data_IF_152926388969
#
_entry.id   IF_152926388969
#
_cell.length_a   1.000
_cell.length_b   1.000
_cell.length_c   1.000
_cell.angle_alpha   90.00
_cell.angle_beta   90.00
_cell.angle_gamma   90.00
#
_symmetry.space_group_name_H-M   'P 1'
#
loop_
_entity.id
_entity.type
_entity.pdbx_description
1 polymer ?
#
# COMPACT_ATOMS: atom_id res chain seq x y z
N UNK A 1 11.03 10.44 -8.63
CA UNK A 1 12.07 11.38 -7.85
C UNK A 1 12.91 10.94 -6.52
N UNK A 2 14.07 11.82 -6.49
CA UNK A 2 14.99 11.10 -4.87
C UNK A 2 14.69 11.78 -3.59
N UNK A 3 13.87 12.82 -3.80
CA UNK A 3 13.29 13.53 -2.81
C UNK A 3 14.17 14.61 -2.46
N UNK A 4 15.02 15.17 -3.22
CA UNK A 4 16.52 15.90 -2.84
C UNK A 4 15.84 17.43 -2.55
N UNK A 5 16.14 17.53 -1.25
CA UNK A 5 16.30 19.10 -1.03
C UNK A 5 17.12 20.20 -1.64
N UNK A 6 17.54 20.66 -2.44
CA UNK A 6 17.51 21.60 -3.20
C UNK A 6 18.46 22.75 -1.93
N UNK A 7 19.67 22.90 -1.26
CA UNK A 7 19.81 23.91 -0.78
C UNK A 7 20.71 25.11 -1.30
N UNK A 8 20.09 26.36 -1.19
CA UNK A 8 21.04 27.31 -2.36
C UNK A 8 22.60 27.75 -1.86
N UNK A 9 23.06 27.04 -2.81
CA UNK A 9 24.87 27.47 -2.63
C UNK A 9 25.21 28.44 -3.63
N UNK A 10 23.89 29.19 -4.57
CA UNK A 10 24.60 29.82 -5.47
C UNK A 10 23.52 30.72 -6.11
N UNK A 11 23.41 31.56 -7.20
CA UNK A 11 22.65 32.61 -7.73
C UNK A 11 21.27 31.74 -8.99
N UNK A 12 21.73 30.14 -9.27
CA UNK A 12 21.46 29.61 -10.24
C UNK A 12 20.68 28.08 -9.39
N UNK A 13 19.57 27.90 -10.05
CA UNK A 13 18.65 26.73 -9.07
C UNK A 13 19.36 25.84 -10.87
N UNK A 14 19.77 24.72 -10.48
CA UNK A 14 20.06 23.43 -11.56
C UNK A 14 19.15 23.68 -12.14
N UNK A 15 19.02 22.71 -13.85
CA UNK A 15 18.23 22.06 -14.54
C UNK A 15 17.79 20.80 -14.25
N UNK A 16 18.79 20.10 -13.56
CA UNK A 16 18.05 18.76 -13.54
C UNK A 16 18.50 18.40 -11.93
N UNK A 17 17.66 17.33 -11.12
CA UNK A 17 18.10 17.07 -9.93
C UNK A 17 19.87 16.89 -9.59
N UNK A 18 20.43 17.59 -9.07
CA UNK A 18 21.59 16.94 -8.79
C UNK A 18 22.00 15.96 -8.32
N UNK A 19 21.11 15.31 -7.58
CA UNK A 19 21.08 13.91 -7.35
C UNK A 19 20.42 12.38 -8.13
N UNK A 20 19.36 12.67 -8.82
CA UNK A 20 18.95 11.55 -9.72
C UNK A 20 18.91 12.26 -10.88
N UNK A 21 19.33 12.93 -11.87
CA UNK A 21 19.50 13.83 -12.71
C UNK A 21 18.37 13.94 -13.42
N UNK A 22 17.06 13.84 -13.02
CA UNK A 22 15.97 13.98 -13.15
C UNK A 22 15.41 15.76 -13.42
N UNK A 23 14.61 16.03 -14.61
CA UNK A 23 14.67 17.32 -15.18
C UNK A 23 13.17 17.67 -14.35
N UNK A 24 12.38 17.04 -13.35
CA UNK A 24 11.19 17.08 -12.77
C UNK A 24 11.18 17.58 -11.27
N UNK A 25 12.73 17.75 -11.41
CA UNK A 25 13.43 17.72 -9.88
C UNK A 25 12.76 18.91 -9.02
N UNK A 26 12.42 20.43 -9.45
CA UNK A 26 12.16 21.68 -9.27
C UNK A 26 10.59 21.77 -10.31
N UNK A 27 9.55 21.07 -10.59
CA UNK A 27 8.15 20.86 -10.81
C UNK A 27 7.30 21.22 -10.33
N UNK A 28 6.78 22.30 -9.23
CA UNK A 28 5.98 22.64 -8.41
C UNK A 28 4.18 21.82 -9.09
N UNK A 29 3.99 22.04 -10.17
CA UNK A 29 2.70 21.51 -10.93
C UNK A 29 2.43 20.12 -11.47
N UNK A 30 3.34 19.04 -10.48
CA UNK A 30 3.63 17.82 -10.97
C UNK A 30 2.23 17.06 -9.66
N UNK A 31 1.22 16.25 -10.99
CA UNK A 31 -0.07 15.24 -10.28
C UNK A 31 0.72 13.90 -9.99
N UNK A 32 0.18 13.47 -8.71
CA UNK A 32 0.36 12.28 -8.14
C UNK A 32 -0.47 11.45 -8.83
N UNK A 33 -0.43 10.25 -9.17
CA UNK A 33 -1.24 9.21 -10.10
C UNK A 33 -0.78 8.06 -9.32
N UNK A 34 -1.72 7.25 -9.10
CA UNK A 34 -1.85 6.15 -8.11
C UNK A 34 -3.03 4.90 -9.31
N UNK A 35 -1.69 3.65 -9.83
CA UNK A 35 -2.69 3.06 -10.67
C UNK A 35 -3.35 2.04 -9.70
N UNK A 36 -4.63 2.15 -9.44
CA UNK A 36 -6.06 1.03 -9.18
C UNK A 36 -5.49 -0.40 -9.47
N UNK A 37 -4.77 -0.72 -10.47
CA UNK A 37 -4.38 -2.26 -10.99
C UNK A 37 -3.47 -2.65 -10.50
N UNK A 38 -1.76 -1.90 -10.15
CA UNK A 38 -0.79 -2.33 -9.79
C UNK A 38 -0.78 -1.83 -8.07
N UNK A 39 -0.90 -0.60 -7.98
CA UNK A 39 -0.77 0.24 -6.71
C UNK A 39 0.57 1.02 -7.01
N UNK A 40 1.22 1.38 -8.52
CA UNK A 40 2.28 1.96 -9.03
C UNK A 40 1.96 3.22 -8.59
N UNK A 41 2.73 4.13 -8.00
CA UNK A 41 2.27 5.75 -7.74
C UNK A 41 3.77 6.23 -8.97
N UNK A 42 2.79 7.31 -9.21
CA UNK A 42 3.82 8.02 -10.10
C UNK A 42 3.50 9.32 -10.59
N UNK A 43 4.74 10.29 -10.56
CA UNK A 43 4.60 12.03 -10.74
C UNK A 43 4.27 12.25 -12.33
N UNK A 44 2.87 12.75 -13.05
CA UNK A 44 2.86 13.13 -14.28
C UNK A 44 2.73 14.94 -14.41
N UNK A 45 2.67 15.11 -15.78
CA UNK A 45 2.66 16.80 -16.10
C UNK A 45 1.00 17.03 -16.34
N UNK A 46 0.02 15.68 -16.79
CA UNK A 46 -1.18 15.52 -17.34
C UNK A 46 -2.12 14.60 -16.31
N UNK A 47 -3.27 15.53 -16.27
CA UNK A 47 -4.16 14.59 -15.44
C UNK A 47 -4.41 13.55 -15.31
N UNK A 48 -4.62 13.36 -17.04
CA UNK A 48 -4.98 12.07 -17.55
C UNK A 48 -3.51 11.20 -18.40
N UNK A 49 -2.97 10.30 -17.92
CA UNK A 49 -1.94 9.91 -18.11
C UNK A 49 -2.96 8.76 -19.12
N UNK A 50 -2.32 8.51 -20.75
CA UNK A 50 -2.43 7.44 -21.20
C UNK A 50 -3.04 5.91 -20.46
N UNK A 51 -1.41 5.72 -19.95
CA UNK A 51 -1.07 4.24 -19.29
C UNK A 51 -0.74 4.55 -18.17
N UNK A 52 -0.75 3.51 -16.99
CA UNK A 52 -0.07 3.15 -15.94
C UNK A 52 1.61 3.04 -17.09
N UNK A 53 2.66 3.48 -16.28
CA UNK A 53 3.97 3.17 -16.48
C UNK A 53 4.79 1.91 -16.44
N UNK A 54 4.15 1.32 -14.60
CA UNK A 54 4.63 0.26 -14.95
C UNK A 54 3.56 -0.77 -15.32
N UNK A 55 2.30 -1.34 -15.22
CA UNK A 55 1.69 -2.32 -15.62
C UNK A 55 1.15 -1.67 -17.66
N UNK A 56 1.29 -0.90 -18.17
CA UNK A 56 0.75 -0.45 -19.09
C UNK A 56 -0.47 -0.34 -19.40
N UNK A 57 -1.57 -0.51 -18.47
CA UNK A 57 -2.84 -0.46 -18.54
C UNK A 57 -3.33 0.67 -18.93
N UNK A 58 -4.53 0.98 -20.10
CA UNK A 58 -5.20 2.09 -20.13
C UNK A 58 -6.24 2.06 -19.00
N UNK A 59 -6.65 1.11 -17.82
CA UNK A 59 -7.77 1.40 -17.03
C UNK A 59 -7.09 1.44 -16.23
N UNK A 60 -5.68 2.41 -15.72
CA UNK A 60 -4.92 2.87 -14.52
C UNK A 60 -5.87 3.36 -13.42
N UNK A 61 -6.40 4.35 -14.03
CA UNK A 61 -7.83 4.84 -12.88
C UNK A 61 -9.15 4.30 -12.50
N UNK A 62 -9.30 2.87 -13.57
CA UNK A 62 -10.89 2.86 -13.53
C UNK A 62 -10.44 2.08 -12.21
N UNK A 63 -12.45 1.72 -11.73
CA UNK A 63 -11.93 0.49 -10.29
C UNK A 63 -12.11 -0.22 -10.99
N UNK A 64 -11.35 -1.67 -10.24
CA UNK A 64 -10.86 -2.81 -10.38
C UNK A 64 -11.52 -3.65 -9.36
N UNK A 65 -12.34 -4.88 -9.67
CA UNK A 65 -12.72 -5.94 -8.59
C UNK A 65 -11.74 -7.17 -9.53
N UNK A 66 -10.84 -7.55 -8.00
CA UNK A 66 -9.80 -9.11 -8.07
C UNK A 66 -11.15 -10.23 -8.10
N UNK A 67 -11.06 -11.18 -9.26
CA UNK A 67 -11.67 -12.41 -9.42
C UNK A 67 -10.60 -13.46 -9.12
N UNK A 68 -10.49 -14.54 -7.81
CA UNK A 68 -9.91 -15.71 -7.79
C UNK A 68 -10.33 -16.82 -8.57
N UNK A 69 -9.49 -17.53 -8.73
CA UNK A 69 -10.12 -18.88 -9.52
C UNK A 69 -10.04 -19.71 -8.66
N UNK A 70 -11.40 -20.20 -8.23
CA UNK A 70 -11.60 -20.84 -6.62
C UNK A 70 -10.22 -22.81 -6.57
N UNK A 71 -10.36 -22.80 -8.19
CA UNK A 71 -9.71 -24.09 -8.35
C UNK A 71 -8.08 -24.38 -8.41
N UNK A 72 -7.61 -22.94 -8.67
CA UNK A 72 -6.23 -23.02 -8.97
C UNK A 72 -5.91 -21.88 -8.21
N UNK A 73 -6.34 -21.13 -7.54
CA UNK A 73 -5.85 -19.39 -6.68
C UNK A 73 -5.93 -18.32 -7.62
N UNK A 74 -5.48 -18.70 -8.75
CA UNK A 74 -5.25 -17.30 -9.88
C UNK A 74 -6.07 -16.08 -9.82
N UNK A 75 -5.24 -15.17 -9.67
CA UNK A 75 -5.81 -13.90 -8.95
C UNK A 75 -6.04 -12.98 -10.76
N UNK A 76 -6.97 -12.47 -11.02
CA UNK A 76 -6.99 -11.55 -12.14
C UNK A 76 -8.14 -10.15 -11.72
N UNK A 77 -7.59 -9.32 -12.12
CA UNK A 77 -8.04 -7.79 -12.22
C UNK A 77 -9.11 -7.62 -13.57
N UNK A 78 -10.16 -7.69 -12.74
CA UNK A 78 -11.25 -6.99 -14.01
C UNK A 78 -11.95 -5.45 -13.29
N UNK A 79 -12.79 -4.86 -14.42
CA UNK A 79 -13.55 -3.35 -14.37
C UNK A 79 -14.92 -4.19 -13.41
N UNK A 80 -15.00 -3.49 -12.45
CA UNK A 80 -16.28 -3.22 -11.36
C UNK A 80 -17.09 -3.54 -12.72
N UNK A 81 -18.47 -4.65 -12.34
CA UNK A 81 -19.58 -4.48 -13.04
C UNK A 81 -19.47 -5.28 -13.85
N UNK A 82 -18.36 -6.05 -15.09
CA UNK A 82 -18.19 -7.28 -15.36
C UNK A 82 -18.48 -8.17 -14.79
N UNK A 83 -18.85 -9.28 -15.61
CA UNK A 83 -18.90 -10.94 -15.18
C UNK A 83 -17.53 -11.23 -15.28
N UNK A 84 -16.81 -12.33 -14.15
CA UNK A 84 -15.69 -13.08 -14.48
C UNK A 84 -15.63 -13.66 -16.14
N UNK A 85 -14.69 -13.45 -16.58
CA UNK A 85 -14.37 -15.10 -17.31
C UNK A 85 -14.67 -15.80 -17.58
N UNK A 86 -15.18 -16.69 -18.37
CA UNK A 86 -15.78 -17.76 -18.77
C UNK A 86 -15.04 -18.98 -17.92
N UNK A 87 -13.46 -18.93 -18.30
CA UNK A 87 -12.43 -19.60 -18.12
C UNK A 87 -11.30 -19.28 -17.29
N UNK A 88 -10.78 -19.62 -16.21
CA UNK A 88 -9.72 -19.32 -15.86
C UNK A 88 -8.41 -19.38 -17.02
N UNK A 89 -7.70 -18.30 -17.25
CA UNK A 89 -6.29 -19.11 -18.31
C UNK A 89 -5.35 -19.89 -17.76
N UNK A 90 -5.41 -20.25 -16.47
CA UNK A 90 -4.24 -20.76 -15.58
C UNK A 90 -4.78 -22.31 -15.80
N UNK A 91 -5.97 -22.32 -15.40
CA UNK A 91 -6.42 -23.81 -15.24
C UNK A 91 -7.44 -23.91 -16.17
N UNK A 92 -8.17 -23.29 -16.86
CA UNK A 92 -9.29 -23.65 -17.58
C UNK A 92 -10.35 -23.14 -16.84
N UNK A 93 -10.88 -23.43 -15.20
CA UNK A 93 -11.97 -23.72 -15.07
C UNK A 93 -12.77 -22.51 -15.06
N UNK A 94 -13.84 -22.50 -14.67
CA UNK A 94 -15.20 -21.81 -14.90
C UNK A 94 -15.34 -21.47 -13.14
N UNK A 95 -14.77 -21.52 -12.43
CA UNK A 95 -15.07 -21.25 -11.22
C UNK A 95 -14.25 -19.95 -10.69
N UNK A 96 -15.01 -19.10 -10.50
CA UNK A 96 -13.99 -17.53 -10.06
C UNK A 96 -15.26 -17.68 -8.95
N UNK A 97 -14.56 -16.24 -8.22
CA UNK A 97 -15.09 -15.60 -6.85
C UNK A 97 -14.39 -14.45 -6.71
N UNK A 98 -15.36 -13.87 -6.52
CA UNK A 98 -14.89 -11.85 -6.04
C UNK A 98 -14.36 -11.86 -4.70
N UNK A 99 -12.73 -11.54 -4.88
CA UNK A 99 -12.22 -10.82 -3.47
C UNK A 99 -13.19 -10.03 -2.31
N UNK A 100 -13.27 -10.33 -1.49
CA UNK A 100 -14.18 -9.74 -0.74
C UNK A 100 -13.45 -8.29 -0.52
N UNK A 101 -12.20 -8.18 -0.80
CA UNK A 101 -11.39 -6.71 -0.58
C UNK A 101 -11.42 -6.10 -1.85
N UNK A 102 -11.88 -6.13 -2.87
CA UNK A 102 -11.68 -5.57 -4.07
C UNK A 102 -12.78 -4.69 -4.54
N UNK A 103 -12.43 -3.19 -4.17
CA UNK A 103 -13.49 -2.45 -4.61
C UNK A 103 -13.31 -1.91 -3.37
N UNK A 104 -12.96 -1.56 -2.53
CA UNK A 104 -12.90 -0.72 -1.24
C UNK A 104 -11.41 0.22 -1.63
N UNK A 105 -11.80 1.74 -1.52
CA UNK A 105 -10.76 2.78 -1.60
C UNK A 105 -9.74 2.62 -0.77
N UNK A 106 -8.54 2.13 -0.82
CA UNK A 106 -7.40 2.07 0.08
C UNK A 106 -6.70 3.35 0.28
N UNK A 107 -6.93 3.91 0.26
CA UNK A 107 -6.79 5.67 0.49
C UNK A 107 -8.08 6.35 1.76
N UNK A 108 -8.99 5.60 1.56
CA UNK A 108 -9.87 6.56 2.34
C UNK A 108 -10.16 5.20 3.95
N UNK A 109 -9.73 4.32 4.10
CA UNK A 109 -10.01 2.83 4.97
C UNK A 109 -8.74 3.11 5.73
N UNK A 110 -7.10 3.22 5.10
CA UNK A 110 -6.44 3.46 6.13
C UNK A 110 -6.09 4.41 7.06
N UNK A 111 -6.49 5.65 6.85
CA UNK A 111 -6.37 6.52 7.79
C UNK A 111 -7.38 6.47 9.15
N UNK A 112 -8.76 5.69 8.85
CA UNK A 112 -9.93 5.90 9.69
C UNK A 112 -9.47 4.63 10.37
N UNK A 113 -8.74 3.71 9.97
CA UNK A 113 -7.97 2.33 10.98
C UNK A 113 -6.90 3.23 11.70
N UNK A 114 -6.13 4.05 11.08
CA UNK A 114 -5.01 4.59 12.23
C UNK A 114 -5.27 5.42 12.99
N UNK A 115 -6.80 6.35 12.92
CA UNK A 115 -7.22 6.58 13.83
C UNK A 115 -7.97 6.05 15.28
N UNK A 116 -8.78 5.00 14.24
CA UNK A 116 -9.20 4.52 15.72
C UNK A 116 -8.47 3.34 16.34
N UNK A 117 -6.94 2.99 15.60
CA UNK A 117 -5.75 2.62 16.93
C UNK A 117 -5.10 3.54 17.37
N UNK A 118 -4.94 4.82 17.27
CA UNK A 118 -4.07 5.96 17.72
C UNK A 118 -5.54 6.22 18.77
N UNK A 119 -6.95 5.60 18.84
CA UNK A 119 -7.95 5.98 19.27
C UNK A 119 -7.62 5.24 20.77
N UNK A 120 -7.46 3.86 20.74
CA UNK A 120 -7.15 3.28 21.65
C UNK A 120 -6.17 2.52 22.12
N UNK A 121 -4.93 2.96 21.57
CA UNK A 121 -3.76 3.61 22.09
C UNK A 121 -3.75 4.56 23.66
N UNK A 122 -4.32 5.65 22.95
CA UNK A 122 -4.25 6.64 24.23
C UNK A 122 -5.82 6.46 24.91
N UNK A 123 -6.46 5.98 25.04
CA UNK A 123 -7.43 5.36 25.32
C UNK A 123 -6.86 4.10 26.68
N UNK A 124 -5.77 3.68 26.47
CA UNK A 124 -5.02 2.63 27.41
C UNK A 124 -5.69 1.37 27.25
N UNK A 125 -6.57 1.33 26.10
CA UNK A 125 -6.78 -0.39 25.31
C UNK A 125 -5.71 -1.05 25.43
N UNK A 126 -4.28 -0.98 25.34
CA UNK A 126 -3.49 -1.61 25.16
C UNK A 126 -3.64 -2.59 23.89
N UNK A 127 -2.43 -3.48 23.85
CA UNK A 127 -2.30 -4.29 22.22
C UNK A 127 -3.38 -4.96 22.32
N UNK A 128 -4.17 -5.54 23.06
CA UNK A 128 -5.60 -6.30 22.54
C UNK A 128 -6.53 -5.75 21.56
N UNK A 129 -6.70 -4.45 22.28
CA UNK A 129 -7.58 -3.60 21.50
C UNK A 129 -7.30 -3.00 20.17
N UNK A 130 -5.98 -2.94 20.03
CA UNK A 130 -5.07 -2.49 18.50
C UNK A 130 -5.97 -3.95 17.29
N UNK A 131 -5.32 -4.89 18.57
CA UNK A 131 -5.09 -6.43 17.95
C UNK A 131 -6.58 -6.72 17.10
N UNK A 132 -7.81 -6.05 17.80
CA UNK A 132 -9.50 -6.37 17.58
C UNK A 132 -9.82 -5.80 16.39
N UNK A 133 -9.17 -4.06 16.60
CA UNK A 133 -9.35 -3.01 15.41
C UNK A 133 -9.33 -4.17 13.93
N UNK A 134 -7.67 -4.28 13.85
CA UNK A 134 -6.67 -4.88 12.46
C UNK A 134 -7.55 -5.97 12.29
N UNK A 135 -7.60 -6.89 12.97
CA UNK A 135 -8.25 -8.21 12.70
C UNK A 135 -10.03 -7.64 12.06
N UNK A 136 -10.81 -7.20 12.77
CA UNK A 136 -11.75 -6.74 12.25
C UNK A 136 -11.78 -5.88 10.77
N UNK A 137 -10.92 -5.37 10.61
CA UNK A 137 -10.71 -5.01 9.10
C UNK A 137 -9.99 -6.10 7.90
N UNK A 138 -9.76 -6.88 8.94
CA UNK A 138 -9.14 -8.49 7.89
C UNK A 138 -7.96 -8.39 7.79
N UNK A 139 -6.96 -8.02 8.78
CA UNK A 139 -5.55 -8.47 8.78
C UNK A 139 -5.37 -9.71 9.68
N UNK A 140 -4.76 -10.47 9.15
CA UNK A 140 -4.30 -11.81 10.18
C UNK A 140 -3.70 -11.36 10.99
N UNK A 141 -4.12 -12.43 12.47
CA UNK A 141 -4.12 -11.98 13.82
C UNK A 141 -2.65 -12.33 14.08
N UNK A 142 -1.92 -12.67 13.43
CA UNK A 142 -0.56 -12.61 13.99
C UNK A 142 0.06 -11.70 13.37
N UNK A 143 -0.11 -10.79 12.36
CA UNK A 143 0.35 -9.72 11.68
C UNK A 143 0.00 -9.01 12.63
N UNK A 144 -1.35 -8.63 12.67
CA UNK A 144 -1.86 -7.20 13.75
C UNK A 144 -1.65 -7.52 14.95
N UNK A 145 -0.84 -8.60 15.77
CA UNK A 145 -0.31 -8.80 16.97
C UNK A 145 1.09 -8.03 16.28
N UNK A 146 1.96 -8.37 15.58
CA UNK A 146 3.27 -7.89 15.14
C UNK A 146 2.91 -5.93 14.87
N UNK A 147 2.12 -6.21 14.18
CA UNK A 147 2.07 -4.73 13.81
C UNK A 147 1.87 -3.98 15.43
N UNK A 148 0.60 -4.60 16.31
CA UNK A 148 0.49 -3.77 17.84
C UNK A 148 1.47 -3.49 18.34
N UNK A 149 2.19 -4.66 18.39
CA UNK A 149 3.28 -4.50 19.31
C UNK A 149 4.36 -4.06 18.84
N UNK A 150 4.91 -3.67 17.56
CA UNK A 150 5.78 -2.42 17.24
C UNK A 150 5.15 -0.96 17.46
N UNK A 151 3.87 -1.24 16.95
CA UNK A 151 3.70 0.43 17.29
C UNK A 151 3.31 0.49 18.64
N UNK A 152 3.40 -0.23 19.90
CA UNK A 152 3.57 -0.04 21.28
C UNK A 152 4.95 0.23 21.40
N UNK A 153 6.23 -0.16 20.60
CA UNK A 153 7.20 0.24 21.05
C UNK A 153 8.32 -1.62 21.53
N UNK A 154 7.61 -2.10 21.25
CA UNK A 154 8.94 -3.29 21.05
C UNK A 154 9.32 -3.44 19.96
N UNK A 155 10.25 -3.82 20.34
CA UNK A 155 11.65 -3.96 19.14
C UNK A 155 11.21 -4.95 18.15
N UNK A 156 11.71 -5.48 17.11
CA UNK A 156 11.55 -6.43 16.31
C UNK A 156 12.21 -7.92 16.79
N UNK A 157 13.14 -7.73 17.43
CA UNK A 157 13.79 -9.11 17.86
C UNK A 157 13.17 -9.47 18.85
N UNK A 158 12.68 -8.55 20.19
CA UNK A 158 11.73 -8.99 21.16
C UNK A 158 10.41 -9.52 20.32
N UNK A 159 9.98 -8.96 19.65
CA UNK A 159 8.64 -9.66 19.18
C UNK A 159 8.72 -10.85 18.48
N UNK A 160 9.69 -11.20 17.60
CA UNK A 160 10.06 -12.44 16.95
C UNK A 160 10.30 -13.39 17.71
N UNK A 161 11.55 -12.91 18.77
CA UNK A 161 11.31 -14.10 20.33
C UNK A 161 10.39 -14.71 21.01
N UNK A 162 9.29 -13.56 20.99
CA UNK A 162 8.25 -13.77 21.30
C UNK A 162 6.79 -14.35 20.77
N UNK A 163 7.00 -14.48 19.52
CA UNK A 163 5.86 -14.88 18.52
C UNK A 163 6.64 -16.25 17.79
N UNK A 164 7.99 -16.80 18.33
CA UNK A 164 8.58 -17.67 17.54
C UNK A 164 8.86 -17.04 15.74
N UNK A 165 8.25 -16.31 15.64
CA UNK A 165 8.81 -15.64 13.76
C UNK A 165 10.07 -15.64 13.97
N UNK A 166 10.42 -15.40 12.62
CA UNK A 166 12.08 -14.93 12.06
C UNK A 166 12.04 -13.54 12.12
N UNK A 167 13.01 -12.72 12.69
CA UNK A 167 13.45 -11.36 12.39
C UNK A 167 12.95 -10.65 11.10
N UNK A 168 12.90 -11.64 10.12
CA UNK A 168 12.90 -11.09 8.45
C UNK A 168 11.07 -10.76 8.28
N UNK A 169 10.64 -12.06 8.68
CA UNK A 169 8.80 -12.08 8.60
C UNK A 169 8.52 -10.75 9.66
N UNK A 170 8.74 -10.62 11.06
CA UNK A 170 9.02 -9.16 11.40
C UNK A 170 9.02 -7.79 11.06
N UNK A 171 10.08 -7.84 10.43
CA UNK A 171 11.13 -6.67 9.77
C UNK A 171 9.72 -6.46 8.66
N UNK A 172 9.52 -7.68 7.69
CA UNK A 172 8.31 -7.12 6.41
C UNK A 172 7.01 -6.62 7.05
N UNK A 173 6.39 -7.40 8.04
CA UNK A 173 5.43 -6.69 8.52
C UNK A 173 5.42 -5.49 8.99
N UNK A 174 6.44 -4.82 9.85
CA UNK A 174 6.92 -3.53 10.45
C UNK A 174 7.32 -2.41 9.36
N UNK A 175 7.82 -2.65 8.18
CA UNK A 175 8.78 -2.14 7.11
C UNK A 175 7.35 -1.05 6.76
N UNK A 176 6.00 -1.16 6.36
CA UNK A 176 5.08 -0.43 5.76
C UNK A 176 4.68 0.56 6.99
N UNK A 177 5.01 0.14 8.67
CA UNK A 177 4.60 1.30 9.35
C UNK A 177 5.92 2.29 9.73
N UNK A 178 7.09 1.36 9.44
CA UNK A 178 8.23 2.65 10.03
C UNK A 178 8.29 3.65 8.44
N UNK A 179 7.69 2.98 7.23
CA UNK A 179 7.91 3.76 6.50
C UNK A 179 7.02 5.29 6.39
N UNK A 180 5.90 5.40 7.03
CA UNK A 180 4.82 5.68 7.27
C UNK A 180 5.12 6.62 8.46
N UNK A 181 6.01 6.10 9.79
CA UNK A 181 6.62 7.17 10.76
C UNK A 181 7.40 7.99 10.40
N UNK A 182 8.22 8.45 9.32
CA UNK A 182 8.65 9.26 8.87
C UNK A 182 8.35 11.09 8.41
N UNK A 183 6.75 10.61 8.92
CA UNK A 183 6.04 11.74 9.31
C UNK A 183 5.61 12.56 10.59
N UNK A 184 6.06 11.83 11.64
CA UNK A 184 5.75 11.78 12.80
C UNK A 184 7.03 12.09 13.80
N UNK A 185 7.81 13.12 13.55
CA UNK A 185 8.42 14.28 14.26
C UNK A 185 8.60 15.34 14.21
#
# INVERSE_FOLDING_TARGET
MCGYGWKKRGNTVPRRCPRCNSILWNCTDLKTHVCKRCGHKWLGRTDDPLRCPNCRSKLWDADVETFICGSCGHKALYRVGRSAPATCPACGSGNWFVDPKSGQDAVTDSTRVAEQVERAFRAGGGIPAMVSILVSEGIDKVDAEVMSRYVSGESEISIARRMGLTFEEVRRLSEPIRRSGSSFN
#
